data_IF_510058604384
#
_entry.id   IF_510058604384
#
_cell.length_a   1.000
_cell.length_b   1.000
_cell.length_c   1.000
_cell.angle_alpha   90.00
_cell.angle_beta   90.00
_cell.angle_gamma   90.00
#
_symmetry.space_group_name_H-M   'P 1'
#
loop_
_entity.id
_entity.type
_entity.pdbx_description
1 polymer ?
#
# COMPACT_ATOMS: atom_id res chain seq x y z
N UNK A 1 24.12 -1.83 3.57
CA UNK A 1 24.35 -0.08 3.27
C UNK A 1 24.95 0.52 4.48
N UNK A 2 25.61 1.59 4.10
CA UNK A 2 26.21 2.16 5.51
C UNK A 2 24.97 3.44 6.01
N UNK A 3 24.86 3.54 7.39
CA UNK A 3 23.77 3.84 8.31
C UNK A 3 23.36 5.17 7.43
N UNK A 4 24.60 6.48 7.10
CA UNK A 4 24.33 7.53 6.84
C UNK A 4 23.55 7.44 5.14
N UNK A 5 23.95 6.53 4.46
CA UNK A 5 22.95 6.47 3.25
C UNK A 5 22.02 6.21 3.72
N UNK A 6 21.11 4.85 4.28
CA UNK A 6 19.76 4.69 4.85
C UNK A 6 19.08 6.20 5.44
N UNK A 7 19.74 6.79 6.20
CA UNK A 7 19.20 8.65 6.97
C UNK A 7 19.30 9.46 5.02
N UNK A 8 20.19 9.83 4.53
CA UNK A 8 19.93 10.17 3.44
C UNK A 8 19.21 9.99 2.71
N UNK A 9 18.76 8.73 2.61
CA UNK A 9 17.54 8.02 1.18
C UNK A 9 16.24 8.25 1.58
N UNK A 10 16.46 8.17 3.28
CA UNK A 10 14.78 8.30 4.34
C UNK A 10 14.66 10.03 4.34
N UNK A 11 15.16 10.51 4.94
CA UNK A 11 15.39 12.27 4.45
C UNK A 11 14.97 12.61 3.15
N UNK A 12 15.22 11.92 2.11
CA UNK A 12 14.75 12.59 0.52
C UNK A 12 13.32 11.68 0.74
N UNK A 13 13.09 10.54 1.19
CA UNK A 13 12.02 10.29 1.01
C UNK A 13 10.77 11.19 1.88
N UNK A 14 11.03 11.38 2.60
CA UNK A 14 9.94 12.48 3.27
C UNK A 14 10.04 14.04 2.53
N UNK A 15 11.21 14.25 2.11
CA UNK A 15 11.01 15.41 1.34
C UNK A 15 9.91 15.14 -0.37
N UNK A 16 10.47 14.09 -0.42
CA UNK A 16 9.38 14.20 -1.28
C UNK A 16 7.93 14.09 -1.65
N UNK A 17 7.42 13.18 -0.09
CA UNK A 17 6.09 12.97 0.31
C UNK A 17 5.42 14.07 0.66
N UNK A 18 6.40 15.15 1.72
CA UNK A 18 6.11 16.51 1.88
C UNK A 18 5.76 17.27 0.52
N UNK A 19 6.11 17.32 -0.11
CA UNK A 19 6.25 18.27 -1.48
C UNK A 19 4.90 17.80 -2.65
N UNK A 20 4.63 16.45 -2.20
CA UNK A 20 4.38 15.35 -3.22
C UNK A 20 2.42 15.66 -2.90
N UNK A 21 2.51 14.97 -1.47
CA UNK A 21 1.31 14.36 -1.01
C UNK A 21 0.18 15.87 -0.50
N UNK A 22 -1.02 15.79 -1.21
CA UNK A 22 -1.97 16.55 -0.70
C UNK A 22 -3.56 15.81 -0.60
N UNK A 23 -4.66 16.46 -0.10
CA UNK A 23 -5.96 15.51 -0.19
C UNK A 23 -6.32 15.65 -1.69
N UNK A 24 -6.03 15.73 -2.40
CA UNK A 24 -6.21 15.56 -4.28
C UNK A 24 -5.10 14.65 -4.82
N UNK A 25 -4.04 14.65 -3.85
CA UNK A 25 -2.42 13.91 -5.00
C UNK A 25 -2.04 13.22 -3.81
N UNK A 26 -2.14 11.76 -4.18
CA UNK A 26 -1.55 10.70 -3.45
C UNK A 26 -0.25 10.19 -3.92
N UNK A 27 0.21 9.42 -2.74
CA UNK A 27 1.45 8.53 -3.59
C UNK A 27 1.61 7.09 -2.28
N UNK A 28 1.86 5.94 -3.65
CA UNK A 28 2.10 4.75 -3.10
C UNK A 28 3.56 4.40 -2.42
N UNK A 29 3.81 4.83 -0.99
CA UNK A 29 4.41 4.93 -0.62
C UNK A 29 5.53 3.91 -0.31
N UNK A 30 5.20 2.54 -1.07
CA UNK A 30 6.03 1.63 -0.70
C UNK A 30 7.57 1.66 -0.53
N UNK A 31 8.49 1.22 0.39
CA UNK A 31 9.65 0.92 0.39
C UNK A 31 10.18 0.46 -1.44
N UNK A 32 9.74 -0.43 -2.00
CA UNK A 32 9.76 -1.02 -3.53
C UNK A 32 9.85 0.04 -4.23
N UNK A 33 9.18 0.60 -4.38
CA UNK A 33 8.44 1.91 -5.23
C UNK A 33 9.83 2.91 -5.47
N UNK A 34 10.88 2.71 -4.85
CA UNK A 34 11.63 3.70 -4.72
C UNK A 34 13.35 3.03 -4.93
N UNK A 35 13.93 3.87 -5.61
CA UNK A 35 15.13 3.46 -6.13
C UNK A 35 16.26 5.04 -5.87
N UNK A 36 17.43 5.08 -5.61
CA UNK A 36 18.55 5.69 -5.28
C UNK A 36 19.25 5.42 -7.02
N UNK A 37 19.64 6.75 -8.05
CA UNK A 37 20.11 6.73 -8.93
C UNK A 37 20.71 7.61 -8.83
N UNK A 38 22.22 7.39 -9.37
CA UNK A 38 23.14 8.45 -9.19
C UNK A 38 22.76 9.90 -8.18
N UNK A 39 22.52 8.74 -7.16
CA UNK A 39 22.87 10.37 -5.51
C UNK A 39 20.70 10.50 -5.97
N UNK A 40 19.98 10.90 -6.39
CA UNK A 40 18.88 11.38 -6.88
C UNK A 40 17.52 9.54 -6.44
N UNK A 41 17.00 10.25 -6.11
CA UNK A 41 15.74 9.36 -5.51
C UNK A 41 14.25 9.12 -6.83
N UNK A 42 14.27 8.19 -6.96
CA UNK A 42 13.83 7.77 -8.13
C UNK A 42 11.88 7.24 -7.64
N UNK A 43 11.24 7.71 -8.01
CA UNK A 43 9.74 6.73 -8.04
C UNK A 43 9.26 5.88 -9.51
N UNK A 44 9.04 5.05 -8.96
CA UNK A 44 8.83 3.97 -10.07
C UNK A 44 7.43 3.26 -10.12
N UNK A 45 6.94 3.69 -8.92
CA UNK A 45 5.11 3.54 -9.27
C UNK A 45 4.76 4.39 -10.71
N UNK A 46 4.42 3.60 -11.30
CA UNK A 46 3.43 4.13 -12.45
C UNK A 46 1.77 3.75 -12.66
N UNK A 47 1.54 3.07 -11.70
CA UNK A 47 0.41 1.84 -12.06
C UNK A 47 -0.98 2.30 -11.80
N UNK A 48 -0.77 3.25 -9.87
CA UNK A 48 -1.76 3.23 -9.11
C UNK A 48 -1.98 5.09 -9.48
N UNK A 49 -2.90 5.78 -10.53
CA UNK A 49 -3.24 7.05 -10.40
C UNK A 49 -4.24 7.64 -8.91
N UNK A 50 -3.43 8.19 -8.12
CA UNK A 50 -3.89 7.99 -7.03
C UNK A 50 -4.44 9.85 -7.02
N UNK A 51 -5.35 10.10 -7.42
CA UNK A 51 -5.65 11.14 -7.48
C UNK A 51 -7.26 11.94 -7.17
N UNK A 52 -7.62 12.56 -6.98
CA UNK A 52 -9.04 13.08 -6.76
C UNK A 52 -9.52 14.82 -7.42
N UNK A 53 -10.81 14.45 -7.74
CA UNK A 53 -11.49 15.52 -8.57
C UNK A 53 -11.45 16.83 -7.28
N UNK A 54 -11.94 17.39 -7.84
CA UNK A 54 -11.91 19.28 -7.21
C UNK A 54 -13.04 18.84 -5.88
N UNK A 55 -14.09 17.22 -5.76
CA UNK A 55 -14.92 17.16 -4.97
C UNK A 55 -14.66 15.76 -3.89
N UNK A 56 -13.12 15.63 -3.81
CA UNK A 56 -12.13 14.94 -2.89
C UNK A 56 -12.97 13.31 -3.69
N UNK A 57 -13.30 13.16 -5.09
CA UNK A 57 -13.64 11.74 -5.50
C UNK A 57 -12.44 11.18 -5.90
N UNK A 58 -12.24 9.86 -6.03
CA UNK A 58 -11.29 9.00 -6.57
C UNK A 58 -11.28 9.06 -8.34
N UNK A 59 -10.24 9.83 -8.42
CA UNK A 59 -10.37 9.74 -10.19
C UNK A 59 -10.13 8.01 -11.39
N UNK A 60 -9.45 7.53 -9.96
CA UNK A 60 -9.41 5.99 -9.98
C UNK A 60 -11.09 5.22 -10.32
N UNK A 61 -10.96 3.91 -11.17
CA UNK A 61 -12.01 2.95 -11.20
C UNK A 61 -11.99 2.21 -10.28
N UNK A 62 -11.89 2.18 -9.13
CA UNK A 62 -11.96 1.31 -7.70
C UNK A 62 -12.69 0.25 -7.71
N UNK A 63 -13.70 0.52 -8.27
CA UNK A 63 -14.23 -0.91 -8.81
C UNK A 63 -13.42 -1.89 -9.56
N UNK A 64 -12.83 -1.26 -10.44
CA UNK A 64 -11.76 -2.40 -11.36
C UNK A 64 -10.89 -3.43 -10.24
N UNK A 65 -10.38 -2.88 -8.63
CA UNK A 65 -9.66 -3.91 -8.00
C UNK A 65 -10.44 -4.79 -7.70
N UNK A 66 -11.94 -4.96 -7.34
CA UNK A 66 -12.76 -5.63 -6.83
C UNK A 66 -13.41 -6.60 -7.86
N UNK A 67 -12.89 -6.40 -9.14
CA UNK A 67 -13.77 -7.42 -9.91
C UNK A 67 -12.67 -9.19 -10.32
N UNK A 68 -12.01 -9.56 -9.44
CA UNK A 68 -10.93 -10.26 -8.96
C UNK A 68 -12.06 -11.32 -7.49
N UNK A 69 -12.95 -10.81 -7.31
CA UNK A 69 -13.75 -11.00 -6.22
C UNK A 69 -14.77 -11.69 -6.83
N UNK A 70 -15.36 -12.73 -5.72
CA UNK A 70 -16.59 -13.61 -6.16
C UNK A 70 -17.64 -12.28 -5.98
N UNK A 71 -18.79 -12.42 -7.14
CA UNK A 71 -19.79 -11.15 -7.41
C UNK A 71 -20.57 -10.54 -6.08
N UNK A 72 -20.86 -12.29 -5.34
CA UNK A 72 -21.51 -11.64 -4.07
C UNK A 72 -20.91 -10.62 -2.98
N UNK A 73 -19.45 -10.88 -2.84
CA UNK A 73 -18.47 -10.01 -2.09
C UNK A 73 -18.33 -8.15 -2.37
N UNK A 74 -18.12 -8.76 -3.97
CA UNK A 74 -18.07 -6.65 -4.49
C UNK A 74 -19.11 -5.94 -3.97
N UNK A 75 -20.05 -6.17 -3.92
CA UNK A 75 -20.75 -5.11 -3.21
C UNK A 75 -21.11 -4.64 -2.28
N UNK A 76 -20.38 -5.86 -1.20
CA UNK A 76 -20.23 -5.57 0.03
C UNK A 76 -18.74 -4.86 0.33
N UNK A 77 -17.79 -5.45 -0.11
CA UNK A 77 -16.88 -4.45 -0.16
C UNK A 77 -16.94 -3.40 -1.00
N UNK A 78 -17.27 -3.04 -2.02
CA UNK A 78 -17.42 -1.57 -2.31
C UNK A 78 -18.11 -0.51 -1.53
N UNK A 79 -19.20 -1.29 -0.44
CA UNK A 79 -19.61 -0.34 0.62
C UNK A 79 -18.54 -0.13 1.49
N UNK A 80 -17.91 -0.79 1.83
CA UNK A 80 -16.84 -1.08 3.33
C UNK A 80 -15.81 -0.10 2.54
N UNK A 81 -15.38 -0.44 1.62
CA UNK A 81 -13.72 0.98 0.39
C UNK A 81 -14.22 2.28 -0.07
N UNK A 82 -15.19 2.45 -0.12
CA UNK A 82 -15.35 4.10 -0.62
C UNK A 82 -14.87 5.05 -0.43
N UNK A 83 -15.02 4.54 0.47
CA UNK A 83 -14.04 6.36 1.90
C UNK A 83 -12.29 5.57 2.19
N UNK A 84 -12.53 4.85 3.06
CA UNK A 84 -11.77 4.38 4.15
C UNK A 84 -9.66 4.09 3.51
N UNK A 85 -10.54 3.52 2.54
CA UNK A 85 -8.34 2.63 2.52
C UNK A 85 -7.32 3.53 1.48
N UNK A 86 -8.23 4.34 0.77
CA UNK A 86 -6.91 5.19 -0.22
C UNK A 86 -6.96 6.56 0.71
N UNK A 87 -7.67 7.29 1.61
CA UNK A 87 -7.39 8.21 2.08
C UNK A 87 -5.59 8.15 3.03
N UNK A 88 -5.14 6.92 3.05
CA UNK A 88 -4.11 7.39 3.81
C UNK A 88 -2.86 7.54 2.78
N UNK A 89 -3.00 7.64 1.64
CA UNK A 89 -1.93 7.47 0.21
C UNK A 89 -2.19 9.34 0.58
N UNK A 90 -3.49 9.74 0.49
CA UNK A 90 -3.37 11.49 0.34
C UNK A 90 -3.05 12.12 1.67
N UNK A 91 -2.16 11.52 2.53
CA UNK A 91 -1.68 12.39 3.80
C UNK A 91 -0.46 11.57 3.77
N UNK A 92 0.63 12.52 4.19
CA UNK A 92 1.69 12.51 4.51
C UNK A 92 2.08 11.36 5.43
N UNK A 93 1.73 11.35 7.01
CA UNK A 93 1.40 10.48 8.29
C UNK A 93 0.92 8.91 7.10
N UNK A 94 -0.01 8.89 6.40
CA UNK A 94 -0.45 7.55 6.30
C UNK A 94 0.48 7.25 5.04
N UNK A 95 1.05 7.93 4.43
CA UNK A 95 1.95 8.03 3.14
C UNK A 95 3.41 7.05 3.96
N UNK A 96 3.75 7.77 4.91
CA UNK A 96 5.05 7.18 5.72
C UNK A 96 4.66 5.87 6.63
N UNK A 97 3.35 5.58 7.09
CA UNK A 97 3.04 4.67 7.94
C UNK A 97 3.37 3.21 6.77
N UNK A 98 2.75 3.68 5.19
CA UNK A 98 2.87 2.38 4.29
C UNK A 98 4.07 1.85 4.35
N UNK A 99 5.36 3.18 3.94
CA UNK A 99 6.54 2.91 3.48
C UNK A 99 7.14 2.39 4.85
N UNK A 100 7.11 2.68 6.31
CA UNK A 100 7.23 2.03 7.26
C UNK A 100 7.13 0.55 7.84
N UNK A 101 5.39 0.46 7.35
CA UNK A 101 4.91 -1.00 7.12
C UNK A 101 5.53 -1.88 6.18
N UNK A 102 5.83 -1.41 5.27
CA UNK A 102 5.92 -1.92 3.96
C UNK A 102 7.78 -2.53 4.11
N UNK A 103 8.96 -2.14 5.33
CA UNK A 103 9.64 -2.41 5.95
C UNK A 103 9.48 -4.09 6.49
N UNK A 104 9.09 -4.49 7.14
CA UNK A 104 8.29 -5.79 7.53
C UNK A 104 7.89 -6.70 6.98
N UNK A 105 7.76 -6.36 5.30
CA UNK A 105 7.39 -7.24 3.96
C UNK A 105 8.77 -7.22 4.04
N UNK A 106 9.55 -6.32 3.76
CA UNK A 106 10.96 -6.06 3.04
C UNK A 106 11.64 -6.88 3.78
N UNK A 107 11.32 -7.58 4.92
CA UNK A 107 12.85 -8.55 6.32
C UNK A 107 13.73 -6.86 6.67
N UNK A 108 13.46 -5.71 6.90
CA UNK A 108 14.29 -4.53 7.10
C UNK A 108 13.57 -3.67 8.42
N UNK A 109 12.82 -4.45 8.93
CA UNK A 109 12.32 -4.08 10.36
C UNK A 109 13.31 -3.44 11.01
N UNK A 110 14.68 -3.82 11.08
CA UNK A 110 15.30 -3.10 11.63
C UNK A 110 16.05 -1.48 11.66
N UNK A 111 15.58 -1.17 10.58
CA UNK A 111 14.89 0.32 9.92
C UNK A 111 14.55 1.08 10.88
N UNK A 112 13.41 0.42 11.30
CA UNK A 112 11.79 1.20 11.46
C UNK A 112 12.51 2.20 12.62
N UNK A 113 13.10 1.67 13.34
CA UNK A 113 13.10 2.66 15.25
C UNK A 113 13.41 3.89 14.53
N UNK A 114 14.70 3.60 13.79
CA UNK A 114 15.04 5.00 13.05
C UNK A 114 14.74 5.75 12.52
N UNK A 115 14.13 5.45 11.17
CA UNK A 115 13.46 5.72 10.24
C UNK A 115 11.79 6.69 10.87
N UNK A 116 11.22 5.86 12.33
CA UNK A 116 9.99 6.14 12.92
C UNK A 116 10.92 7.77 13.65
N UNK A 117 12.30 7.87 14.05
CA UNK A 117 12.70 8.74 15.02
C UNK A 117 12.43 9.92 13.71
N UNK A 118 13.37 10.00 12.72
CA UNK A 118 13.46 10.96 11.80
C UNK A 118 12.02 11.00 11.23
N UNK A 119 10.82 10.48 11.14
CA UNK A 119 9.52 10.59 10.75
C UNK A 119 8.90 11.59 11.81
N UNK A 120 9.14 11.23 13.24
CA UNK A 120 8.05 11.70 14.05
C UNK A 120 8.37 13.45 14.56
N UNK A 121 9.96 13.21 14.13
CA UNK A 121 10.31 14.52 13.96
C UNK A 121 9.59 15.78 12.93
N UNK A 122 9.22 15.42 11.94
CA UNK A 122 8.25 16.09 10.87
C UNK A 122 6.74 16.19 10.60
N UNK A 123 6.44 14.61 11.24
CA UNK A 123 5.01 14.47 11.15
C UNK A 123 4.01 15.67 12.58
N UNK A 124 3.26 15.97 12.69
CA UNK A 124 2.21 16.88 13.21
C UNK A 124 1.64 15.83 14.38
N UNK A 125 1.52 14.55 14.06
CA UNK A 125 0.85 13.60 14.69
C UNK A 125 2.12 12.42 14.41
N UNK A 126 2.88 12.34 15.64
CA UNK A 126 3.83 10.83 15.56
C UNK A 126 3.25 9.61 15.36
N UNK A 127 4.14 8.76 14.67
CA UNK A 127 3.41 7.23 14.52
C UNK A 127 4.86 6.24 15.97
N UNK A 128 4.11 5.17 16.15
CA UNK A 128 4.87 4.13 16.97
C UNK A 128 4.76 3.02 16.54
N UNK A 129 5.74 2.59 17.45
CA UNK A 129 6.25 1.40 16.65
C UNK A 129 4.91 0.09 16.67
N UNK A 130 4.32 0.16 17.60
CA UNK A 130 3.03 -0.82 17.64
C UNK A 130 2.11 -0.81 16.39
N UNK A 131 1.88 0.61 16.07
CA UNK A 131 1.09 1.40 14.82
C UNK A 131 1.49 1.15 13.84
N UNK A 132 3.01 0.88 13.47
CA UNK A 132 3.70 0.21 12.04
C UNK A 132 3.32 -1.09 11.87
N UNK A 133 3.81 -2.02 13.50
CA UNK A 133 3.85 -3.20 13.30
C UNK A 133 2.73 -3.71 13.21
N UNK A 134 1.26 -3.42 13.96
CA UNK A 134 -0.37 -3.40 13.76
C UNK A 134 -0.69 -2.93 11.98
N UNK A 135 -0.87 -2.23 11.55
CA UNK A 135 -0.53 -2.12 10.10
C UNK A 135 -0.31 -3.17 9.38
N UNK A 136 0.85 -3.79 9.01
CA UNK A 136 1.48 -4.56 8.88
C UNK A 136 0.92 -5.82 9.18
N UNK A 137 0.74 -6.17 10.12
CA UNK A 137 0.04 -7.55 10.51
C UNK A 137 -1.94 -7.31 9.69
N UNK A 138 -2.42 -6.22 10.00
CA UNK A 138 -3.68 -5.81 9.26
C UNK A 138 -3.71 -6.20 8.17
N UNK A 139 -2.50 -5.43 7.15
CA UNK A 139 -2.36 -5.77 5.64
C UNK A 139 -2.44 -6.83 5.10
N UNK A 140 -1.34 -7.54 5.48
CA UNK A 140 -1.18 -9.26 5.48
C UNK A 140 -2.39 -9.84 5.92
N UNK A 141 -2.99 -9.83 7.03
CA UNK A 141 -3.91 -10.67 7.23
C UNK A 141 -5.45 -10.16 6.20
N UNK A 142 -5.86 -8.87 5.53
CA UNK A 142 -6.31 -8.14 4.83
C UNK A 142 -5.93 -9.51 3.30
N UNK A 143 -5.04 -9.13 3.14
CA UNK A 143 -4.29 -9.93 1.62
C UNK A 143 -4.51 -11.21 1.81
N UNK A 144 -4.22 -12.00 2.84
CA UNK A 144 -4.74 -13.37 2.94
C UNK A 144 -5.92 -13.85 2.97
N UNK A 145 -6.80 -13.49 3.40
CA UNK A 145 -8.50 -12.98 3.39
C UNK A 145 -9.07 -12.76 1.76
N UNK A 146 -8.18 -12.11 1.04
CA UNK A 146 -8.79 -11.83 -0.20
C UNK A 146 -8.08 -13.07 -1.12
N UNK A 147 -6.92 -13.52 -1.07
CA UNK A 147 -6.48 -14.21 -1.52
C UNK A 147 -7.25 -16.13 -1.64
N UNK A 148 -7.81 -16.08 0.03
CA UNK A 148 -8.42 -17.23 0.10
C UNK A 148 -9.79 -17.24 -0.45
N UNK A 149 -10.21 -16.32 -0.42
CA UNK A 149 -12.03 -15.74 -1.74
C UNK A 149 -11.38 -15.93 -2.71
N UNK A 150 -10.17 -15.14 -3.36
CA UNK A 150 -10.15 -15.58 -4.77
C UNK A 150 -10.24 -17.19 -5.53
N UNK A 151 -9.37 -18.02 -4.50
CA UNK A 151 -9.17 -19.06 -4.50
C UNK A 151 -10.26 -19.93 -4.77
N UNK A 152 -11.57 -19.52 -3.78
CA UNK A 152 -12.91 -20.22 -3.91
C UNK A 152 -13.72 -19.37 -4.83
N UNK A 153 -13.59 -18.82 -5.34
CA UNK A 153 -13.92 -18.00 -6.46
C UNK A 153 -13.26 -19.00 -7.78
N UNK A 154 -12.32 -19.57 -7.91
CA UNK A 154 -11.64 -19.80 -8.48
C UNK A 154 -11.98 -21.45 -8.66
N UNK A 155 -12.31 -22.23 -7.72
CA UNK A 155 -12.82 -23.16 -7.52
C UNK A 155 -14.33 -23.26 -8.29
N UNK A 156 -14.91 -22.69 -7.72
CA UNK A 156 -16.84 -22.32 -8.28
C UNK A 156 -16.89 -22.26 -9.92
N UNK A 157 -16.05 -21.25 -10.18
CA UNK A 157 -16.02 -20.92 -11.83
C UNK A 157 -15.57 -22.45 -12.11
N UNK A 158 -14.72 -23.30 -11.76
CA UNK A 158 -13.80 -24.26 -12.37
C UNK A 158 -14.97 -25.96 -12.40
N UNK A 159 -15.07 -25.75 -11.11
CA UNK A 159 -15.85 -26.93 -11.03
C UNK A 159 -17.50 -27.34 -10.84
N UNK A 160 -18.29 -26.04 -10.54
CA UNK A 160 -19.38 -25.41 -10.27
C UNK A 160 -20.14 -25.61 -11.52
N UNK A 161 -19.70 -24.04 -12.00
CA UNK A 161 -19.78 -23.41 -13.29
C UNK A 161 -19.46 -23.49 -14.20
N UNK A 162 -18.29 -24.32 -14.63
CA UNK A 162 -17.19 -25.03 -15.90
C UNK A 162 -17.00 -24.31 -16.65
N UNK A 163 -15.96 -22.97 -16.45
CA UNK A 163 -16.08 -21.90 -16.96
C UNK A 163 -14.84 -21.75 -16.90
N UNK A 164 -14.22 -20.72 -17.44
CA UNK A 164 -12.50 -20.50 -17.37
C UNK A 164 -12.72 -19.18 -15.62
N UNK A 165 -12.00 -19.51 -14.95
CA UNK A 165 -11.75 -18.01 -14.00
C UNK A 165 -10.94 -17.31 -15.00
N UNK A 166 -11.50 -16.09 -14.92
CA UNK A 166 -10.55 -14.78 -15.56
C UNK A 166 -9.20 -14.21 -15.45
N UNK A 167 -8.95 -14.48 -14.24
CA UNK A 167 -7.91 -13.92 -13.25
C UNK A 167 -6.85 -15.03 -12.90
N UNK A 168 -5.48 -14.39 -12.79
CA UNK A 168 -3.92 -14.98 -12.48
C UNK A 168 -4.22 -15.04 -11.24
N UNK A 169 -4.16 -16.42 -10.74
CA UNK A 169 -3.88 -16.09 -9.18
C UNK A 169 -2.39 -16.80 -8.69
N UNK A 170 -1.58 -16.54 -8.23
CA UNK A 170 -0.24 -16.95 -7.23
C UNK A 170 0.28 -18.16 -7.33
N UNK A 171 0.99 -18.68 -7.92
CA UNK A 171 1.27 -20.03 -6.98
C UNK A 171 1.51 -19.63 -5.88
N UNK A 172 1.38 -21.39 -4.85
CA UNK A 172 1.69 -21.22 -3.58
C UNK A 172 3.38 -20.88 -3.41
N UNK A 173 3.00 -19.83 -2.43
CA UNK A 173 5.06 -19.31 -2.07
C UNK A 173 5.21 -20.28 -1.24
N UNK A 174 6.51 -20.96 -1.14
CA UNK A 174 6.87 -21.48 -0.03
C UNK A 174 7.65 -20.25 1.05
N UNK A 175 6.72 -20.58 2.27
CA UNK A 175 7.46 -19.64 3.65
C UNK A 175 9.19 -20.06 3.37
#
# INVERSE_FOLDING_TARGET
ADEAWCDGFFERFLDRVEATVTPRLGLDGQASNWIEVDGELVYLDVTTPLMRDERERELLDVPLFFTSLPWLLRDVVRLAMTKSIFDKFYTPRGVVLDFLGNLHKERLEWLVPRFLEQANARLDRPLDAEEVRAYYREDARMWELIQRLRKADRFVHNKVLHRPYPFLLPRHVAR
#
